data_IF_601995550347
#
_entry.id   IF_601995550347
#
_cell.length_a   1.000
_cell.length_b   1.000
_cell.length_c   1.000
_cell.angle_alpha   90.00
_cell.angle_beta   90.00
_cell.angle_gamma   90.00
#
_symmetry.space_group_name_H-M   'P 1'
#
loop_
_entity.id
_entity.type
_entity.pdbx_description
1 polymer ?
#
# COMPACT_ATOMS: atom_id res chain seq x y z
N UNK A 1 1.96 12.50 -2.75
CA UNK A 1 0.81 13.29 -3.22
C UNK A 1 0.72 14.24 -2.34
N UNK A 2 0.05 15.38 -2.42
CA UNK A 2 -0.15 16.73 -1.59
C UNK A 2 -1.83 16.36 -0.59
N UNK A 3 -2.27 15.37 -1.37
CA UNK A 3 -3.90 15.07 -0.46
C UNK A 3 -4.33 13.88 -1.20
N UNK A 4 -4.14 12.41 -0.78
CA UNK A 4 -4.37 11.31 -1.52
C UNK A 4 -6.33 11.30 -1.20
N UNK A 5 -6.39 11.54 -0.09
CA UNK A 5 -8.01 11.88 0.70
C UNK A 5 -8.89 12.20 -0.59
N UNK A 6 -8.71 13.65 -1.21
CA UNK A 6 -9.36 14.03 -2.27
C UNK A 6 -9.12 12.99 -3.48
N UNK A 7 -8.47 11.82 -3.31
CA UNK A 7 -8.37 11.19 -4.83
C UNK A 7 -8.88 9.66 -4.17
N UNK A 8 -9.59 9.39 -3.42
CA UNK A 8 -9.80 7.74 -3.24
C UNK A 8 -10.12 7.18 -4.27
N UNK A 9 -11.61 7.80 -4.48
CA UNK A 9 -12.27 6.74 -5.93
C UNK A 9 -10.50 6.61 -7.13
N UNK A 10 -10.17 7.78 -7.23
CA UNK A 10 -9.04 7.26 -8.42
C UNK A 10 -8.10 6.27 -8.14
N UNK A 11 -7.49 6.16 -6.64
CA UNK A 11 -6.72 5.16 -6.27
C UNK A 11 -7.31 3.52 -6.42
N UNK A 12 -8.46 3.86 -5.74
CA UNK A 12 -9.54 2.38 -5.86
C UNK A 12 -9.17 1.89 -7.25
N UNK A 13 -9.68 2.89 -7.95
CA UNK A 13 -9.91 2.45 -9.80
C UNK A 13 -8.34 1.71 -10.09
N UNK A 14 -7.59 2.80 -9.79
CA UNK A 14 -6.00 2.31 -10.23
C UNK A 14 -5.43 1.03 -9.33
N UNK A 15 -5.94 0.83 -7.86
CA UNK A 15 -5.47 -0.49 -7.41
C UNK A 15 -6.45 -1.38 -7.63
N UNK A 16 -7.55 -1.35 -8.40
CA UNK A 16 -8.26 -2.85 -8.80
C UNK A 16 -7.80 -3.06 -10.06
N UNK A 17 -7.72 -1.92 -11.11
CA UNK A 17 -6.85 -2.44 -12.32
C UNK A 17 -5.60 -3.22 -12.34
N UNK A 18 -4.61 -2.59 -11.37
CA UNK A 18 -3.39 -3.50 -10.83
C UNK A 18 -3.82 -4.92 -10.22
N UNK A 19 -4.75 -4.82 -9.67
CA UNK A 19 -4.97 -6.57 -8.89
C UNK A 19 -5.58 -7.33 -10.57
N UNK A 20 -6.34 -6.91 -11.00
CA UNK A 20 -6.94 -7.18 -12.05
C UNK A 20 -6.16 -7.94 -13.00
N UNK A 21 -4.76 -6.74 -13.20
CA UNK A 21 -3.56 -7.71 -14.63
C UNK A 21 -2.24 -8.14 -13.50
N UNK A 22 -2.47 -8.16 -12.05
CA UNK A 22 -1.54 -8.88 -11.57
C UNK A 22 -0.81 -10.56 -12.07
N UNK A 23 -2.09 -11.00 -11.81
CA UNK A 23 -2.35 -12.74 -12.35
C UNK A 23 -1.64 -12.68 -13.36
N UNK A 24 -2.41 -11.77 -14.82
CA UNK A 24 -2.04 -11.72 -15.89
C UNK A 24 -0.23 -12.03 -16.44
N UNK A 25 0.06 -10.79 -15.70
CA UNK A 25 1.62 -10.61 -15.49
C UNK A 25 2.53 -11.56 -15.60
N UNK A 26 2.09 -12.41 -14.14
CA UNK A 26 2.82 -13.87 -13.35
C UNK A 26 2.59 -14.51 -14.09
N UNK A 27 1.44 -14.78 -14.71
CA UNK A 27 1.16 -15.82 -15.55
C UNK A 27 2.60 -15.80 -16.96
N UNK A 28 2.51 -14.51 -17.38
CA UNK A 28 3.36 -14.46 -18.23
C UNK A 28 4.84 -14.68 -17.69
N UNK A 29 5.18 -14.25 -16.49
CA UNK A 29 6.43 -14.65 -15.51
C UNK A 29 6.49 -16.18 -16.01
N UNK A 30 5.77 -16.59 -15.88
CA UNK A 30 5.91 -18.58 -15.45
C UNK A 30 5.72 -19.31 -16.76
N UNK A 31 5.41 -18.74 -18.05
CA UNK A 31 5.73 -19.27 -19.16
C UNK A 31 7.01 -18.65 -19.94
N UNK A 32 7.27 -17.19 -19.77
CA UNK A 32 8.45 -17.34 -20.35
C UNK A 32 9.86 -17.45 -19.37
N UNK A 33 9.71 -17.90 -18.13
CA UNK A 33 10.44 -18.55 -17.28
C UNK A 33 11.23 -19.83 -17.69
N UNK A 34 9.74 -20.97 -18.08
CA UNK A 34 9.61 -21.89 -18.85
C UNK A 34 10.40 -21.87 -20.21
N UNK A 35 10.50 -21.04 -20.63
CA UNK A 35 10.37 -20.58 -22.54
C UNK A 35 12.56 -20.55 -22.09
N UNK A 36 12.47 -19.67 -21.32
CA UNK A 36 14.26 -18.53 -20.99
C UNK A 36 15.20 -20.11 -20.36
N UNK A 37 14.59 -21.42 -19.87
CA UNK A 37 15.15 -22.33 -19.20
C UNK A 37 15.83 -23.48 -20.21
N UNK A 38 15.25 -23.12 -21.09
CA UNK A 38 15.09 -24.37 -22.29
C UNK A 38 16.58 -24.26 -22.51
N UNK A 39 17.30 -25.92 -22.80
CA UNK A 39 19.18 -25.95 -23.02
C UNK A 39 19.73 -24.99 -23.42
N UNK A 40 18.71 -24.83 -25.34
CA UNK A 40 18.78 -23.82 -26.26
C UNK A 40 17.67 -22.55 -26.51
N UNK A 41 17.54 -22.08 -25.69
CA UNK A 41 16.65 -20.77 -25.43
C UNK A 41 17.26 -20.04 -26.56
N UNK A 42 16.19 -19.39 -27.32
CA UNK A 42 17.28 -17.99 -28.16
C UNK A 42 17.05 -17.50 -27.00
N UNK A 43 17.94 -16.11 -27.25
CA UNK A 43 18.23 -14.81 -26.68
C UNK A 43 17.28 -14.33 -26.93
N UNK A 44 16.41 -13.91 -27.31
CA UNK A 44 15.08 -13.24 -27.26
C UNK A 44 14.37 -13.87 -26.02
N UNK A 45 14.11 -14.91 -26.24
CA UNK A 45 12.97 -15.61 -24.73
C UNK A 45 13.63 -15.24 -23.59
N UNK A 46 15.21 -15.20 -23.12
CA UNK A 46 15.77 -14.35 -21.78
C UNK A 46 15.48 -13.17 -21.85
N UNK A 47 15.38 -12.24 -22.74
CA UNK A 47 15.24 -11.09 -22.86
C UNK A 47 13.71 -10.92 -22.11
N UNK A 48 13.08 -11.22 -22.82
CA UNK A 48 11.52 -11.41 -22.65
C UNK A 48 10.95 -11.63 -21.15
N UNK A 49 11.79 -13.11 -20.42
CA UNK A 49 11.68 -13.24 -19.24
C UNK A 49 11.95 -11.80 -18.54
N UNK A 50 13.26 -11.46 -18.59
CA UNK A 50 13.66 -10.14 -18.09
C UNK A 50 12.61 -9.69 -17.71
N UNK A 51 12.04 -8.60 -19.24
CA UNK A 51 11.00 -7.78 -19.27
C UNK A 51 9.84 -8.07 -18.52
N UNK A 52 9.25 -9.56 -18.51
CA UNK A 52 8.05 -9.81 -17.85
C UNK A 52 8.53 -9.63 -16.35
N UNK A 53 9.31 -9.89 -16.06
CA UNK A 53 10.10 -9.86 -14.28
C UNK A 53 9.88 -8.78 -13.53
N UNK A 54 11.10 -7.97 -14.87
CA UNK A 54 10.10 -6.35 -14.10
C UNK A 54 8.67 -5.77 -14.46
N UNK A 55 8.23 -6.09 -15.40
CA UNK A 55 6.88 -5.55 -15.04
C UNK A 55 6.27 -5.75 -14.27
N UNK A 56 6.30 -7.05 -13.72
CA UNK A 56 5.60 -7.95 -12.22
C UNK A 56 6.36 -6.70 -11.11
N UNK A 57 7.35 -6.58 -10.77
CA UNK A 57 8.28 -5.96 -9.46
C UNK A 57 7.58 -4.38 -9.53
N UNK A 58 7.68 -4.04 -10.83
CA UNK A 58 6.51 -2.32 -11.21
C UNK A 58 4.85 -2.54 -10.20
N UNK A 59 4.32 -3.78 -10.79
CA UNK A 59 2.83 -3.99 -10.56
C UNK A 59 3.18 -4.22 -9.32
N UNK A 60 4.01 -5.19 -8.30
CA UNK A 60 4.07 -5.33 -7.10
C UNK A 60 4.23 -4.05 -6.44
N UNK A 61 5.02 -3.01 -6.73
CA UNK A 61 5.83 -2.04 -5.95
C UNK A 61 4.31 -1.13 -6.06
N UNK A 62 3.54 -0.94 -6.88
CA UNK A 62 2.47 0.22 -7.02
C UNK A 62 1.35 -0.59 -6.65
N UNK A 63 1.51 -1.88 -6.42
CA UNK A 63 -0.11 -2.64 -5.90
C UNK A 63 0.62 -2.48 -4.26
N UNK A 64 1.72 -2.54 -3.44
CA UNK A 64 2.33 -2.64 -1.95
C UNK A 64 1.77 -0.94 -1.30
N UNK A 65 2.54 0.33 -2.51
CA UNK A 65 2.24 1.89 -1.94
C UNK A 65 0.16 1.94 -2.20
N UNK A 66 -0.05 1.86 -3.08
CA UNK A 66 -1.34 1.74 -3.65
C UNK A 66 -2.65 1.15 -1.73
N UNK A 67 -1.90 0.18 -1.82
CA UNK A 67 -2.88 -0.67 -0.69
C UNK A 67 -2.06 -0.12 0.83
N UNK A 68 -0.76 0.24 1.04
CA UNK A 68 -0.65 0.97 2.55
C UNK A 68 -1.47 2.49 2.62
N UNK A 69 -1.06 3.23 1.48
CA UNK A 69 -2.26 4.27 1.14
C UNK A 69 -3.93 4.37 1.64
N UNK A 70 -4.27 3.34 0.52
CA UNK A 70 -5.57 3.08 1.49
C UNK A 70 -6.19 2.61 2.35
N UNK A 71 -5.27 1.95 3.11
CA UNK A 71 -5.31 1.30 4.57
C UNK A 71 -5.72 2.40 5.79
N UNK A 72 -5.41 3.69 5.14
CA UNK A 72 -5.41 5.30 5.98
C UNK A 72 -6.75 5.55 5.76
N UNK A 73 -7.56 5.24 4.95
CA UNK A 73 -9.75 5.13 4.67
C UNK A 73 -10.23 4.01 5.25
N UNK A 74 -9.61 2.73 5.05
CA UNK A 74 -10.47 1.70 4.61
C UNK A 74 -9.69 0.84 6.06
N UNK A 75 -10.85 -0.07 6.96
CA UNK A 75 -10.42 -1.15 7.70
C UNK A 75 -10.77 -2.07 7.00
N UNK A 76 -10.83 -2.65 5.55
CA UNK A 76 -10.87 -4.02 5.21
C UNK A 76 -9.47 -4.68 5.40
N UNK A 77 -9.65 -6.08 6.16
CA UNK A 77 -9.25 -6.88 6.60
C UNK A 77 -8.33 -7.76 5.32
N UNK A 78 -9.28 -7.51 4.22
CA UNK A 78 -8.70 -8.46 2.95
C UNK A 78 -7.26 -7.29 2.13
N UNK A 79 -7.09 -6.34 2.55
CA UNK A 79 -5.87 -5.31 2.15
C UNK A 79 -4.87 -5.61 3.04
N UNK A 80 -4.76 -6.08 4.44
CA UNK A 80 -3.72 -6.80 5.09
C UNK A 80 -2.94 -8.00 4.54
N UNK A 81 -4.28 -8.99 4.23
CA UNK A 81 -3.65 -10.44 3.85
C UNK A 81 -3.41 -9.70 2.28
N UNK A 82 -3.94 -9.21 1.35
CA UNK A 82 -3.16 -8.69 0.10
C UNK A 82 -1.80 -8.11 0.08
N UNK A 83 -1.43 -7.11 1.45
CA UNK A 83 -0.25 -6.89 1.60
C UNK A 83 0.84 -7.74 1.84
N UNK A 84 0.82 -8.83 2.98
CA UNK A 84 1.30 -10.19 2.70
C UNK A 84 1.22 -10.81 1.28
N UNK A 85 0.64 -11.19 0.80
CA UNK A 85 0.74 -11.68 -0.75
C UNK A 85 2.00 -11.18 -1.62
N UNK A 86 1.96 -9.68 -1.71
CA UNK A 86 2.93 -8.89 -2.51
C UNK A 86 3.89 -8.91 -1.41
N UNK A 87 4.65 -9.30 -0.51
CA UNK A 87 5.76 -9.24 0.28
C UNK A 87 6.40 -10.93 -0.09
N UNK A 88 5.24 -11.52 -0.30
CA UNK A 88 5.60 -12.61 -0.52
C UNK A 88 6.16 -13.16 -1.95
N UNK A 89 5.70 -12.61 -3.04
CA UNK A 89 5.78 -12.65 -4.15
C UNK A 89 6.59 -11.51 -4.40
N UNK A 90 6.58 -10.65 -3.79
CA UNK A 90 8.44 -10.05 -4.24
C UNK A 90 9.47 -10.44 -3.67
N UNK A 91 9.43 -11.21 -2.84
CA UNK A 91 10.50 -11.87 -2.54
C UNK A 91 10.96 -13.28 -3.27
N UNK A 92 9.82 -13.96 -3.58
CA UNK A 92 9.57 -15.07 -4.61
C UNK A 92 10.65 -14.75 -5.89
N UNK A 93 10.22 -13.24 -6.24
CA UNK A 93 10.55 -12.77 -7.34
C UNK A 93 11.73 -11.82 -7.48
N UNK A 94 12.36 -11.91 -6.23
CA UNK A 94 13.55 -11.74 -5.78
C UNK A 94 14.82 -13.08 -5.93
N UNK A 95 14.23 -13.48 -5.44
CA UNK A 95 15.04 -15.69 -5.18
C UNK A 95 14.83 -16.16 -6.35
N UNK A 96 14.47 -15.85 -7.60
CA UNK A 96 14.11 -16.47 -8.93
C UNK A 96 15.02 -15.18 -9.83
N UNK A 97 15.59 -14.48 -9.63
CA UNK A 97 16.50 -13.43 -10.22
C UNK A 97 18.09 -13.42 -9.50
N UNK A 98 18.55 -14.37 -8.70
CA UNK A 98 19.10 -14.23 -8.19
C UNK A 98 20.53 -14.77 -9.45
N UNK A 99 20.05 -16.00 -9.75
CA UNK A 99 21.05 -16.34 -10.35
C UNK A 99 21.77 -15.39 -11.77
N UNK A 100 21.17 -14.71 -12.25
CA UNK A 100 21.23 -13.81 -13.08
C UNK A 100 21.80 -12.10 -12.38
N UNK A 101 22.17 -12.07 -11.31
CA UNK A 101 22.86 -10.86 -10.56
C UNK A 101 24.23 -11.20 -11.27
N UNK A 102 24.76 -9.39 -11.28
CA UNK A 102 24.08 -8.35 -10.68
C UNK A 102 23.14 -7.80 -12.19
N UNK A 103 23.56 -7.86 -13.38
CA UNK A 103 22.97 -7.18 -14.42
C UNK A 103 21.73 -7.47 -14.95
N UNK A 104 21.23 -8.49 -14.93
CA UNK A 104 19.48 -9.51 -15.02
C UNK A 104 18.88 -9.44 -13.95
N UNK A 105 19.43 -8.72 -12.90
CA UNK A 105 18.60 -8.29 -11.74
C UNK A 105 18.63 -7.21 -11.33
N UNK A 106 19.19 -6.10 -12.00
CA UNK A 106 19.25 -4.52 -11.73
C UNK A 106 18.04 -3.83 -11.17
N UNK A 107 16.16 -4.42 -11.82
CA UNK A 107 15.66 -3.79 -11.46
C UNK A 107 14.74 -4.07 -10.19
N UNK A 108 15.64 -5.33 -9.41
CA UNK A 108 14.89 -5.94 -8.18
C UNK A 108 15.70 -5.03 -6.54
N UNK A 109 16.08 -4.65 -6.89
CA UNK A 109 16.43 -3.04 -5.49
C UNK A 109 15.39 -1.88 -5.80
N UNK A 110 15.29 -1.96 -7.13
CA UNK A 110 14.22 -0.45 -7.62
C UNK A 110 13.05 -0.76 -6.57
N UNK A 111 12.38 -2.08 -6.90
CA UNK A 111 10.61 -2.27 -6.77
C UNK A 111 10.90 -2.96 -5.51
N UNK A 112 12.33 -3.42 -4.40
CA UNK A 112 11.56 -4.11 -3.25
C UNK A 112 11.95 -2.41 -2.71
N UNK A 113 12.60 -1.79 -2.96
CA UNK A 113 12.96 -0.56 -2.28
C UNK A 113 11.69 0.45 -1.32
N UNK A 114 10.49 0.00 -2.61
CA UNK A 114 9.22 0.55 -2.89
C UNK A 114 8.14 -0.21 -1.79
N UNK A 115 8.04 -1.50 -1.76
CA UNK A 115 7.71 -2.89 -1.69
C UNK A 115 8.18 -2.65 0.54
N UNK A 116 9.48 -2.42 0.68
CA UNK A 116 9.98 -2.37 2.06
C UNK A 116 9.84 -1.10 2.52
N UNK A 117 9.25 0.02 1.85
CA UNK A 117 9.12 1.56 2.43
C UNK A 117 7.38 1.27 2.71
N UNK A 118 6.75 0.93 2.12
CA UNK A 118 5.50 0.75 2.22
C UNK A 118 4.51 -0.94 3.06
N UNK A 119 5.56 -1.66 3.70
CA UNK A 119 5.31 -2.88 4.35
C UNK A 119 5.15 -1.99 5.91
N UNK A 120 4.16 -2.55 6.27
CA UNK A 120 3.21 -1.97 7.52
C UNK A 120 3.64 -2.46 8.88
N UNK A 121 3.04 -3.46 8.84
CA UNK A 121 3.28 -4.69 9.82
C UNK A 121 4.90 -5.32 10.06
N UNK A 122 5.88 -5.35 9.95
CA UNK A 122 6.94 -5.74 9.85
C UNK A 122 6.97 -7.09 9.28
N UNK A 123 6.26 -7.03 8.63
CA UNK A 123 5.67 -8.95 8.24
C UNK A 123 6.79 -9.30 7.08
N UNK A 124 7.88 -9.66 7.28
CA UNK A 124 8.72 -10.08 6.63
C UNK A 124 10.22 -9.41 5.96
N UNK A 125 9.87 -7.75 6.79
CA UNK A 125 10.77 -7.01 7.10
C UNK A 125 12.31 -7.37 6.92
N UNK A 126 12.92 -8.13 8.17
CA UNK A 126 14.10 -8.55 8.01
C UNK A 126 14.66 -9.20 6.33
N UNK A 127 13.90 -10.53 6.11
CA UNK A 127 14.48 -10.67 4.50
C UNK A 127 14.18 -9.54 3.41
N UNK A 128 13.51 -8.80 3.10
CA UNK A 128 13.30 -7.69 2.32
C UNK A 128 14.90 -6.82 2.76
N UNK A 129 15.36 -6.64 3.91
CA UNK A 129 16.56 -5.70 4.16
C UNK A 129 17.68 -7.27 3.99
N UNK A 130 17.86 -7.95 4.41
CA UNK A 130 18.38 -8.87 3.65
C UNK A 130 18.91 -8.98 2.90
N UNK A 131 18.07 -9.12 1.57
CA UNK A 131 17.79 -8.27 0.15
C UNK A 131 18.55 -7.37 -0.49
N UNK A 132 18.00 -6.52 0.15
CA UNK A 132 18.20 -5.22 -0.56
C UNK A 132 19.89 -4.76 -0.08
N UNK A 133 20.49 -5.22 1.00
CA UNK A 133 21.42 -5.03 1.50
C UNK A 133 22.97 -5.76 0.60
N UNK A 134 21.67 -7.30 0.35
CA UNK A 134 23.20 -7.64 -0.40
C UNK A 134 22.61 -7.40 -1.78
N UNK A 135 22.05 -6.39 -2.24
CA UNK A 135 22.05 -6.22 -3.33
C UNK A 135 22.82 -4.78 -3.41
N UNK A 136 23.40 -4.23 -2.61
CA UNK A 136 23.96 -3.05 -2.06
C UNK A 136 25.64 -3.15 -2.47
N UNK A 137 25.91 -4.32 -2.18
CA UNK A 137 27.22 -5.05 -1.93
C UNK A 137 27.58 -5.30 -3.76
N UNK A 138 26.53 -5.72 -4.75
CA UNK A 138 26.70 -5.70 -6.09
C UNK A 138 27.31 -4.30 -6.53
N UNK A 139 26.78 -2.59 -5.82
CA UNK A 139 26.99 -1.75 -6.55
C UNK A 139 27.54 -1.27 -5.44
N UNK A 140 28.78 -0.40 -6.11
CA UNK A 140 29.99 0.49 -5.22
C UNK A 140 29.25 1.98 -5.12
N UNK A 141 28.90 2.06 -3.80
CA UNK A 141 27.74 3.36 -3.57
C UNK A 141 26.23 3.55 -3.59
N UNK A 142 25.82 2.24 -3.78
CA UNK A 142 24.44 2.02 -3.52
C UNK A 142 23.93 2.17 -2.12
N UNK A 143 22.45 2.73 -1.75
CA UNK A 143 21.96 3.24 -0.68
C UNK A 143 20.54 3.02 -0.84
N UNK A 144 20.20 1.41 -0.88
CA UNK A 144 18.89 1.18 -1.46
C UNK A 144 18.31 1.06 -0.15
N UNK A 145 18.48 0.16 0.97
CA UNK A 145 17.88 0.47 2.20
C UNK A 145 17.74 2.18 3.01
N UNK A 146 18.97 3.07 2.52
CA UNK A 146 18.46 4.29 3.41
C UNK A 146 17.55 4.75 2.33
N UNK A 147 17.84 4.55 1.24
CA UNK A 147 16.20 5.22 0.40
C UNK A 147 14.80 4.76 0.59
N UNK A 148 14.96 3.17 1.22
CA UNK A 148 13.18 2.68 1.61
C UNK A 148 12.88 3.43 2.73
N UNK A 149 13.67 3.44 3.84
CA UNK A 149 13.67 4.14 5.10
C UNK A 149 13.45 5.49 4.76
N UNK A 150 13.88 6.23 4.02
CA UNK A 150 13.29 7.71 3.56
C UNK A 150 11.82 7.78 3.18
N UNK A 151 11.56 6.59 1.91
CA UNK A 151 10.36 6.55 1.69
C UNK A 151 9.30 5.93 2.71
N UNK A 152 9.77 5.17 3.72
CA UNK A 152 9.05 5.02 4.65
C UNK A 152 8.72 6.33 5.55
N UNK A 153 9.38 6.48 5.78
CA UNK A 153 9.43 7.99 6.58
C UNK A 153 8.18 8.97 6.29
N UNK A 154 8.18 9.60 4.39
CA UNK A 154 7.41 9.95 3.57
C UNK A 154 5.66 9.84 3.42
N UNK A 155 6.26 8.16 4.10
CA UNK A 155 4.46 7.29 3.72
C UNK A 155 3.93 8.11 5.47
N UNK A 156 4.59 7.20 6.22
CA UNK A 156 4.17 7.77 7.42
C UNK A 156 3.79 9.06 7.85
N UNK A 157 4.74 10.11 7.50
CA UNK A 157 4.51 11.35 7.73
C UNK A 157 3.20 11.58 6.79
N UNK A 158 2.83 11.18 5.61
CA UNK A 158 1.42 11.09 5.27
C UNK A 158 -0.06 10.95 5.71
N UNK A 159 0.29 9.56 5.80
CA UNK A 159 -0.60 8.95 7.32
C UNK A 159 -1.29 9.58 8.22
N UNK A 160 0.14 9.83 9.14
CA UNK A 160 -0.30 10.58 10.18
C UNK A 160 -0.52 12.20 10.30
N UNK A 161 -0.78 12.75 9.02
CA UNK A 161 -1.41 13.79 8.74
C UNK A 161 -2.80 13.40 8.12
N UNK A 162 -3.20 12.68 7.28
CA UNK A 162 -4.83 12.25 7.46
C UNK A 162 -5.81 11.68 7.84
N UNK A 163 -4.69 10.84 9.07
CA UNK A 163 -5.30 10.35 10.29
C UNK A 163 -5.74 11.90 11.30
N UNK A 164 -4.81 12.56 10.89
CA UNK A 164 -5.24 13.48 12.21
C UNK A 164 -6.24 14.72 11.39
N UNK A 165 -6.54 14.74 10.19
CA UNK A 165 -7.23 15.29 9.46
C UNK A 165 -8.84 14.75 9.25
N UNK A 166 -8.81 13.11 9.55
CA UNK A 166 -9.68 12.56 9.77
C UNK A 166 -10.26 12.60 11.28
N UNK A 167 -9.59 12.66 12.36
CA UNK A 167 -9.85 12.71 13.06
C UNK A 167 -10.78 14.33 13.96
N UNK A 168 -10.23 15.07 13.48
CA UNK A 168 -10.51 16.57 13.93
C UNK A 168 -11.73 17.01 12.74
N UNK A 169 -12.18 16.08 11.40
CA UNK A 169 -13.13 16.53 11.26
C UNK A 169 -14.54 15.66 11.55
N UNK A 170 -14.18 14.64 12.14
CA UNK A 170 -14.83 13.65 13.36
C UNK A 170 -15.20 14.25 14.08
N UNK A 171 -14.84 15.23 15.01
CA UNK A 171 -15.01 16.13 16.07
C UNK A 171 -15.64 16.95 16.17
N UNK A 172 -15.76 17.76 14.55
CA UNK A 172 -16.39 18.41 14.63
C UNK A 172 -17.43 18.31 14.16
N UNK A 173 -17.41 17.44 13.39
CA UNK A 173 -19.49 17.06 12.78
C UNK A 173 -20.02 16.52 14.00
N UNK A 174 -19.56 15.53 14.92
CA UNK A 174 -20.27 15.22 16.40
C UNK A 174 -20.66 16.62 17.28
N UNK A 175 -19.34 17.62 17.51
CA UNK A 175 -19.99 18.60 17.85
C UNK A 175 -21.15 19.15 17.58
N UNK A 176 -21.48 19.47 16.16
CA UNK A 176 -22.11 20.20 15.15
C UNK A 176 -23.81 19.47 15.31
N UNK A 177 -23.33 18.42 15.44
CA UNK A 177 -24.85 17.46 15.70
C UNK A 177 -25.70 17.69 17.50
N UNK A 178 -24.54 17.77 18.08
CA UNK A 178 -24.65 17.71 19.75
C UNK A 178 -25.53 19.20 19.87
N UNK A 179 -24.98 20.23 18.96
CA UNK A 179 -25.75 21.75 18.65
C UNK A 179 -27.31 21.47 18.19
N UNK A 180 -27.97 21.13 18.09
CA UNK A 180 -29.24 20.47 17.14
C UNK A 180 -29.57 20.04 17.94
N UNK A 181 -29.69 19.12 19.04
CA UNK A 181 -30.77 18.27 19.47
C UNK A 181 -30.57 19.20 21.09
N UNK A 182 -30.43 20.17 21.23
CA UNK A 182 -31.09 20.52 22.61
C UNK A 182 -32.67 21.45 22.08
N UNK A 183 -33.89 20.62 23.18
CA UNK A 183 -34.84 20.80 23.19
C UNK A 183 -34.68 21.80 24.11
N UNK A 184 -35.58 23.23 24.03
CA UNK A 184 -36.17 24.52 24.79
C UNK A 184 -37.24 24.03 25.37
N UNK A 185 -36.90 23.28 26.24
CA UNK A 185 -37.73 22.83 27.40
C UNK A 185 -38.46 24.52 27.82
N UNK A 186 -39.61 24.91 27.33
CA UNK A 186 -40.31 26.28 28.23
C UNK A 186 -41.25 25.60 28.84
N UNK A 187 -40.96 26.08 30.22
CA UNK A 187 -41.67 25.51 31.66
C UNK A 187 -42.92 26.32 31.35
N UNK A 188 -44.16 25.25 31.31
CA UNK A 188 -45.41 25.95 31.65
C UNK A 188 -45.89 25.45 33.05
N UNK A 189 -46.19 26.90 33.56
CA UNK A 189 -46.27 27.29 35.11
C UNK A 189 -47.74 27.09 35.19
N UNK A 190 -48.02 25.86 36.05
CA UNK A 190 -49.88 25.26 36.33
C UNK A 190 -50.28 26.33 37.30
N UNK A 191 -51.45 27.11 37.16
CA UNK A 191 -52.00 27.64 38.09
C UNK A 191 -53.17 26.82 38.33
N UNK A 192 -53.17 26.95 39.93
CA UNK A 192 -54.43 26.14 40.38
C UNK A 192 -55.41 27.27 40.84
N UNK A 193 -56.81 27.24 40.33
CA UNK A 193 -57.61 27.38 40.19
C UNK A 193 -58.59 26.92 41.39
N UNK A 194 -58.86 27.82 43.00
CA UNK A 194 -59.27 27.36 44.19
C UNK A 194 -61.12 27.68 43.88
N UNK A 195 -61.35 26.63 44.28
CA UNK A 195 -62.66 26.68 44.55
C UNK A 195 -63.23 27.96 45.79
N UNK A 196 -64.50 28.71 45.38
CA UNK A 196 -64.96 29.25 46.53
C UNK A 196 -66.42 28.60 46.54
N UNK A 197 -66.51 28.49 47.60
CA UNK A 197 -67.58 28.21 48.52
C UNK A 197 -69.04 29.75 47.87
N UNK A 198 -70.27 28.84 47.24
CA UNK A 198 -71.58 29.73 48.19
C UNK A 198 -72.39 29.74 47.07
#
# INVERSE_FOLDING_TARGET
MRSPGKNLNRLRRIYNTIQSEMPKVRRLVEIATLAAAAPDAPAMSIRVCGSYRMAYGILLAMATVLNHTLQIWDEDASLIEEMCDYIDQSIALAQQCESARPYGAIFIPDFLTMVWAAATDEYRNDELTETLLDYENDSVGADYLGHAMSIRKRLFDMEARETKEQTELAMSTKIGSVVQEQPLYRGQYQAVSECVIL
#
